data_IF_038774317920
#
_entry.id   IF_038774317920
#
_cell.length_a   1.000
_cell.length_b   1.000
_cell.length_c   1.000
_cell.angle_alpha   90.00
_cell.angle_beta   90.00
_cell.angle_gamma   90.00
#
_symmetry.space_group_name_H-M   'P 1'
#
loop_
_entity.id
_entity.type
_entity.pdbx_description
1 polymer ?
#
# COMPACT_ATOMS: atom_id res chain seq x y z
N UNK A 1 -39.37 7.12 33.25
CA UNK A 1 -38.40 6.07 33.21
C UNK A 1 -40.01 5.67 32.23
N UNK A 2 -39.26 4.97 30.78
CA UNK A 2 -40.23 4.60 29.71
C UNK A 2 -39.79 2.79 29.71
N UNK A 3 -40.95 2.48 30.56
CA UNK A 3 -40.95 0.47 30.31
C UNK A 3 -40.66 0.18 28.77
N UNK A 4 -40.57 0.95 28.02
CA UNK A 4 -40.22 0.16 26.72
C UNK A 4 -38.68 0.21 26.51
N UNK A 5 -37.78 1.01 27.06
CA UNK A 5 -36.41 1.23 27.01
C UNK A 5 -35.84 0.07 28.07
N UNK A 6 -36.95 -0.36 28.56
CA UNK A 6 -35.81 -1.93 29.62
C UNK A 6 -36.27 -3.08 28.42
N UNK A 7 -37.31 -2.87 28.41
CA UNK A 7 -37.36 -4.32 27.25
C UNK A 7 -36.28 -4.38 25.78
N UNK A 8 -36.22 -3.00 25.39
CA UNK A 8 -35.54 -2.99 24.62
C UNK A 8 -33.90 -3.39 25.11
N UNK A 9 -33.66 -2.78 26.02
CA UNK A 9 -32.38 -2.86 26.70
C UNK A 9 -31.81 -4.82 26.86
N UNK A 10 -32.82 -5.54 27.38
CA UNK A 10 -33.36 -6.94 27.42
C UNK A 10 -32.87 -7.50 26.18
N UNK A 11 -33.53 -7.67 25.25
CA UNK A 11 -33.96 -7.59 24.00
C UNK A 11 -32.30 -7.85 23.27
N UNK A 12 -31.45 -6.29 23.06
CA UNK A 12 -30.19 -6.08 22.99
C UNK A 12 -29.20 -7.01 23.54
N UNK A 13 -29.11 -7.67 24.87
CA UNK A 13 -28.65 -8.05 25.75
C UNK A 13 -28.44 -9.70 25.30
N UNK A 14 -29.82 -10.43 25.33
CA UNK A 14 -30.25 -11.42 24.63
C UNK A 14 -29.52 -11.75 23.04
N UNK A 15 -29.75 -10.90 21.93
CA UNK A 15 -29.04 -10.81 20.81
C UNK A 15 -27.45 -10.93 21.25
N UNK A 16 -26.98 -9.77 21.86
CA UNK A 16 -25.37 -10.08 21.91
C UNK A 16 -25.00 -11.68 22.41
N UNK A 17 -25.77 -12.23 23.38
CA UNK A 17 -25.40 -13.65 23.64
C UNK A 17 -25.42 -14.34 23.00
N UNK A 18 -26.83 -14.44 21.76
CA UNK A 18 -26.56 -15.18 20.95
C UNK A 18 -25.92 -15.26 19.70
N UNK A 19 -25.54 -14.07 19.50
CA UNK A 19 -24.34 -13.48 18.82
C UNK A 19 -23.33 -14.02 18.77
N UNK A 20 -22.53 -13.81 20.36
CA UNK A 20 -21.33 -14.31 20.89
C UNK A 20 -21.05 -16.04 20.83
N UNK A 21 -22.33 -16.52 21.10
CA UNK A 21 -23.10 -18.07 21.29
C UNK A 21 -22.59 -18.70 19.71
N UNK A 22 -22.63 -18.14 18.73
CA UNK A 22 -22.60 -18.42 17.63
C UNK A 22 -24.00 -18.56 16.98
N UNK A 23 -25.10 -18.41 18.05
CA UNK A 23 -26.86 -18.92 17.77
C UNK A 23 -27.12 -17.94 16.77
N UNK A 24 -26.84 -17.14 15.92
CA UNK A 24 -27.59 -16.18 15.37
C UNK A 24 -28.88 -16.43 14.74
N UNK A 25 -29.78 -15.83 14.88
CA UNK A 25 -31.36 -16.21 14.21
C UNK A 25 -31.57 -15.25 12.99
N UNK A 26 -31.46 -14.28 13.17
CA UNK A 26 -31.63 -13.53 12.18
C UNK A 26 -30.60 -12.64 11.24
N UNK A 27 -29.40 -12.60 11.94
CA UNK A 27 -28.36 -11.66 11.40
C UNK A 27 -27.27 -12.73 10.57
N UNK A 28 -26.62 -12.42 9.80
CA UNK A 28 -25.43 -13.11 9.48
C UNK A 28 -24.33 -13.63 10.40
N UNK A 29 -24.48 -13.94 11.66
CA UNK A 29 -23.82 -14.07 12.06
C UNK A 29 -22.34 -13.14 12.48
N UNK A 30 -22.06 -12.34 11.95
CA UNK A 30 -21.28 -11.13 11.87
C UNK A 30 -21.23 -10.65 13.32
N UNK A 31 -19.99 -10.14 13.95
CA UNK A 31 -19.61 -9.21 14.85
C UNK A 31 -19.70 -7.92 14.51
N UNK A 32 -20.97 -7.09 14.32
CA UNK A 32 -21.05 -5.83 14.14
C UNK A 32 -21.90 -5.19 14.91
N UNK A 33 -22.36 -4.12 14.59
CA UNK A 33 -23.15 -3.05 15.53
C UNK A 33 -24.76 -3.43 14.62
N UNK A 34 -24.79 -3.24 13.28
CA UNK A 34 -25.36 -3.96 12.58
C UNK A 34 -26.17 -5.15 12.46
N UNK A 35 -25.01 -6.12 13.19
CA UNK A 35 -26.03 -7.35 13.26
C UNK A 35 -26.32 -7.71 13.95
N UNK A 36 -26.11 -6.85 15.30
CA UNK A 36 -26.39 -6.93 16.95
C UNK A 36 -27.77 -6.02 16.69
N UNK A 37 -27.52 -4.69 15.72
CA UNK A 37 -29.05 -4.26 15.63
C UNK A 37 -30.11 -5.19 14.75
N UNK A 38 -29.87 -5.56 13.65
CA UNK A 38 -30.96 -7.17 12.88
C UNK A 38 -31.43 -8.08 14.06
N UNK A 39 -30.19 -8.38 14.59
CA UNK A 39 -30.59 -9.51 15.48
C UNK A 39 -31.29 -9.08 17.05
N UNK A 40 -31.28 -8.01 17.59
CA UNK A 40 -32.26 -7.36 18.45
C UNK A 40 -33.64 -6.93 18.32
N UNK A 41 -33.78 -6.99 16.44
CA UNK A 41 -35.14 -6.29 15.85
C UNK A 41 -34.97 -4.77 16.37
N UNK A 42 -33.93 -4.02 16.09
CA UNK A 42 -33.49 -2.73 17.05
C UNK A 42 -33.60 -1.91 16.01
N UNK A 43 -33.73 -0.95 15.44
CA UNK A 43 -33.13 0.81 14.27
C UNK A 43 -31.68 0.66 14.71
N UNK A 44 -30.41 0.46 13.80
CA UNK A 44 -29.34 0.83 13.95
C UNK A 44 -29.30 2.00 14.60
N UNK A 45 -29.68 3.25 14.26
CA UNK A 45 -29.69 4.46 14.96
C UNK A 45 -30.05 4.63 16.69
N UNK A 46 -30.80 3.77 17.26
CA UNK A 46 -30.96 3.35 18.47
C UNK A 46 -29.97 3.07 19.29
N UNK A 47 -29.26 2.00 18.23
CA UNK A 47 -27.79 1.53 19.07
C UNK A 47 -26.81 2.56 19.52
N UNK A 48 -27.09 3.66 18.46
CA UNK A 48 -25.66 4.42 17.95
C UNK A 48 -25.64 5.92 19.07
N UNK A 49 -27.40 6.03 19.19
CA UNK A 49 -27.66 7.22 20.23
C UNK A 49 -28.17 7.26 21.21
N UNK A 50 -28.64 5.67 21.67
CA UNK A 50 -29.36 5.63 23.23
C UNK A 50 -28.96 4.51 23.29
N UNK A 51 -27.89 3.57 23.07
CA UNK A 51 -27.56 2.43 23.78
C UNK A 51 -26.12 2.78 23.12
N UNK A 52 -25.74 3.49 23.53
CA UNK A 52 -23.84 3.55 23.29
C UNK A 52 -23.15 2.98 24.31
N UNK A 53 -23.92 2.49 25.42
CA UNK A 53 -23.06 1.72 26.76
C UNK A 53 -23.42 0.33 26.08
N UNK A 54 -24.75 -0.16 26.11
CA UNK A 54 -24.64 -2.00 25.06
C UNK A 54 -23.38 -2.04 23.57
N UNK A 55 -23.54 -1.02 22.77
CA UNK A 55 -22.69 -1.04 21.68
C UNK A 55 -21.59 -1.08 22.19
N UNK A 56 -20.63 -0.70 23.31
CA UNK A 56 -18.99 -0.69 24.06
C UNK A 56 -19.06 -2.12 24.87
N UNK A 57 -19.73 -2.40 25.39
CA UNK A 57 -20.08 -3.58 26.41
C UNK A 57 -20.05 -4.72 25.03
N UNK A 58 -20.57 -4.76 24.16
CA UNK A 58 -20.70 -5.73 22.90
C UNK A 58 -19.07 -6.10 22.14
N UNK A 59 -18.70 -4.30 21.88
CA UNK A 59 -17.27 -4.60 21.27
C UNK A 59 -16.16 -4.90 22.25
N UNK A 60 -16.45 -4.48 23.85
CA UNK A 60 -15.68 -5.27 24.49
C UNK A 60 -15.41 -6.81 24.78
N UNK A 61 -16.92 -7.55 24.95
CA UNK A 61 -16.85 -9.04 25.14
C UNK A 61 -16.17 -9.39 24.01
N UNK A 62 -17.09 -8.86 22.67
CA UNK A 62 -16.35 -9.99 21.56
C UNK A 62 -14.87 -9.39 21.41
N UNK A 63 -14.12 -8.26 22.18
CA UNK A 63 -12.80 -8.58 22.28
C UNK A 63 -11.99 -9.62 23.07
N UNK A 64 -13.14 -9.79 24.41
CA UNK A 64 -12.59 -10.46 24.89
C UNK A 64 -12.21 -11.90 24.72
N UNK A 65 -14.14 -12.03 24.22
CA UNK A 65 -13.97 -13.39 23.43
C UNK A 65 -13.49 -14.03 22.55
N UNK A 66 -13.24 -13.24 21.68
CA UNK A 66 -12.30 -13.48 20.31
C UNK A 66 -10.83 -12.41 20.89
N UNK A 67 -10.50 -12.71 21.82
CA UNK A 67 -9.37 -12.54 22.50
C UNK A 67 -8.05 -13.80 21.56
N UNK A 68 -8.77 -14.53 21.36
CA UNK A 68 -8.20 -15.53 19.76
C UNK A 68 -8.26 -14.74 18.42
N UNK A 69 -7.90 -13.51 18.20
CA UNK A 69 -7.06 -13.05 17.10
C UNK A 69 -8.11 -12.98 16.06
N UNK A 70 -9.26 -12.54 15.55
CA UNK A 70 -9.45 -12.48 14.22
C UNK A 70 -9.07 -12.89 13.33
N UNK A 71 -8.98 -14.53 12.96
CA UNK A 71 -8.18 -15.16 11.73
C UNK A 71 -8.38 -14.17 10.49
N UNK A 72 -9.45 -13.56 9.94
CA UNK A 72 -9.19 -12.65 8.74
C UNK A 72 -8.42 -11.21 9.08
N UNK A 73 -8.33 -10.55 10.54
CA UNK A 73 -7.42 -9.36 10.41
C UNK A 73 -6.25 -10.14 10.51
N UNK A 74 -6.06 -11.12 10.79
CA UNK A 74 -4.04 -11.70 11.05
C UNK A 74 -4.15 -11.58 9.71
N UNK A 75 -5.10 -12.51 8.82
CA UNK A 75 -4.77 -12.63 7.40
C UNK A 75 -4.43 -11.58 6.45
N UNK A 76 -5.26 -10.38 6.58
CA UNK A 76 -5.33 -9.49 6.50
C UNK A 76 -3.97 -8.58 6.59
N UNK A 77 -3.73 -8.09 7.50
CA UNK A 77 -2.16 -7.82 8.13
C UNK A 77 -0.89 -8.70 7.04
N UNK A 78 -1.13 -9.72 7.52
CA UNK A 78 -0.13 -10.74 6.81
C UNK A 78 -0.10 -10.41 5.13
N UNK A 79 -1.29 -10.19 4.77
CA UNK A 79 -1.82 -9.77 3.62
C UNK A 79 -1.56 -8.56 2.88
N UNK A 80 -1.51 -7.55 3.51
CA UNK A 80 -0.65 -6.14 3.40
C UNK A 80 1.03 -6.38 3.56
N UNK A 81 1.36 -6.79 4.96
CA UNK A 81 2.62 -7.31 5.09
C UNK A 81 3.80 -7.68 4.01
N UNK A 82 2.67 -8.57 3.04
CA UNK A 82 3.29 -9.08 1.83
C UNK A 82 3.46 -8.22 0.53
N UNK A 83 2.29 -7.45 0.30
CA UNK A 83 2.05 -6.62 -0.51
C UNK A 83 2.84 -6.00 -0.17
N UNK A 84 2.92 -4.71 0.98
CA UNK A 84 4.00 -3.98 0.89
C UNK A 84 5.54 -4.10 0.50
N UNK A 85 5.79 -5.63 1.00
CA UNK A 85 6.95 -6.24 0.83
C UNK A 85 7.25 -6.50 -0.80
N UNK A 86 6.26 -6.91 -1.46
CA UNK A 86 5.99 -6.89 -2.80
C UNK A 86 5.98 -5.69 -3.82
N UNK A 87 6.15 -4.48 -3.28
CA UNK A 87 5.80 -3.16 -3.70
C UNK A 87 6.98 -2.91 -3.50
N UNK A 88 7.86 -3.09 -2.75
CA UNK A 88 9.30 -2.21 -1.91
C UNK A 88 10.36 -3.31 -3.10
N UNK A 89 10.08 -4.62 -3.61
CA UNK A 89 11.00 -5.19 -4.23
C UNK A 89 10.66 -4.63 -5.64
N UNK A 90 9.48 -4.37 -6.12
CA UNK A 90 9.06 -4.10 -7.42
C UNK A 90 9.42 -2.54 -7.65
N UNK A 91 9.65 -1.56 -6.60
CA UNK A 91 9.89 -0.67 -6.67
C UNK A 91 11.79 -0.71 -6.66
N UNK A 92 12.71 -1.57 -6.21
CA UNK A 92 13.81 -1.60 -6.54
C UNK A 92 14.27 -2.23 -7.78
N UNK A 93 13.58 -3.12 -8.23
CA UNK A 93 14.07 -3.74 -9.81
C UNK A 93 13.43 -2.38 -10.85
N UNK A 94 13.01 -2.20 -10.66
CA UNK A 94 12.32 -0.51 -11.87
C UNK A 94 13.38 0.62 -11.40
N UNK A 95 13.76 0.97 -10.61
CA UNK A 95 15.02 1.80 -9.95
C UNK A 95 16.43 1.18 -11.12
N UNK A 96 16.57 -0.34 -10.45
CA UNK A 96 17.88 -0.99 -11.12
C UNK A 96 17.53 -0.92 -12.68
N UNK A 97 16.52 -1.30 -13.22
CA UNK A 97 15.92 -1.13 -14.86
C UNK A 97 15.83 0.09 -15.51
N UNK A 98 15.68 1.32 -14.96
CA UNK A 98 16.01 2.62 -15.20
C UNK A 98 17.32 2.81 -14.89
N UNK A 99 18.40 1.99 -14.26
CA UNK A 99 20.18 2.44 -13.98
C UNK A 99 20.28 1.96 -15.18
N UNK A 100 20.28 0.78 -15.60
CA UNK A 100 21.06 -0.34 -16.91
C UNK A 100 20.12 0.57 -17.97
N UNK A 101 19.21 0.89 -18.15
CA UNK A 101 18.64 1.70 -19.75
C UNK A 101 19.39 3.15 -19.42
N UNK A 102 19.42 4.10 -18.46
CA UNK A 102 20.33 4.82 -18.91
C UNK A 102 21.43 4.85 -18.80
N UNK A 103 21.97 3.63 -18.34
CA UNK A 103 23.57 3.41 -18.46
C UNK A 103 24.33 2.98 -20.04
N UNK A 104 23.38 1.97 -20.74
CA UNK A 104 22.91 1.56 -21.77
C UNK A 104 22.88 3.12 -23.09
N UNK A 105 21.37 3.31 -22.81
CA UNK A 105 21.64 4.79 -23.66
C UNK A 105 23.02 5.76 -23.40
N UNK A 106 23.68 6.12 -22.66
CA UNK A 106 25.06 6.50 -22.27
C UNK A 106 26.06 6.17 -23.36
N UNK A 107 26.02 4.68 -22.95
CA UNK A 107 27.37 3.83 -23.80
C UNK A 107 26.90 4.02 -25.43
N UNK A 108 25.28 3.79 -25.85
CA UNK A 108 25.12 4.06 -27.07
C UNK A 108 25.69 5.68 -27.55
N UNK A 109 25.49 6.40 -26.82
CA UNK A 109 25.48 7.79 -27.36
C UNK A 109 27.02 8.36 -27.41
N UNK A 110 27.86 7.75 -26.65
CA UNK A 110 29.56 7.49 -27.02
C UNK A 110 29.73 6.75 -28.22
N UNK A 111 29.39 6.22 -28.05
CA UNK A 111 30.01 5.14 -29.44
C UNK A 111 29.62 5.17 -30.76
N UNK A 112 28.24 6.16 -30.51
CA UNK A 112 27.76 6.81 -31.98
C UNK A 112 28.58 8.54 -32.05
N UNK A 113 28.55 9.09 -30.88
CA UNK A 113 29.79 10.47 -31.42
C UNK A 113 31.38 9.51 -31.64
N UNK A 114 31.89 8.50 -31.03
CA UNK A 114 33.08 8.35 -31.53
C UNK A 114 32.92 7.80 -32.81
N UNK A 115 31.93 7.18 -33.41
CA UNK A 115 31.89 6.58 -35.32
C UNK A 115 31.60 7.78 -35.89
N UNK A 116 31.18 9.08 -35.05
CA UNK A 116 30.97 10.28 -35.83
C UNK A 116 31.84 11.58 -35.80
N UNK A 117 33.02 10.95 -34.97
CA UNK A 117 34.45 11.94 -34.91
C UNK A 117 34.85 11.61 -36.24
N UNK A 118 34.91 12.23 -37.80
CA UNK A 118 35.76 12.30 -38.11
C UNK A 118 37.66 12.42 -37.76
N UNK A 119 38.05 11.11 -38.38
CA UNK A 119 39.43 11.05 -38.00
C UNK A 119 40.26 12.36 -38.42
N UNK A 120 40.63 12.73 -37.82
CA UNK A 120 41.48 13.93 -38.16
C UNK A 120 42.11 13.87 -39.51
N UNK A 121 41.98 14.47 -40.42
CA UNK A 121 42.57 14.22 -42.11
C UNK A 121 43.88 14.50 -41.66
N UNK A 122 45.20 13.51 -42.53
CA UNK A 122 46.50 13.87 -41.91
C UNK A 122 47.06 14.97 -42.52
N UNK A 123 46.11 15.78 -43.03
CA UNK A 123 47.33 16.85 -44.02
C UNK A 123 47.51 18.19 -43.45
N UNK A 124 47.40 17.71 -42.07
CA UNK A 124 47.54 19.42 -41.64
C UNK A 124 49.23 19.12 -40.57
N UNK A 125 49.66 18.21 -40.24
CA UNK A 125 50.55 18.29 -39.60
C UNK A 125 51.99 17.92 -40.72
N UNK A 126 52.15 18.70 -42.43
CA UNK A 126 53.15 18.52 -42.74
C UNK A 126 53.56 19.96 -43.00
N UNK A 127 52.93 20.76 -42.57
CA UNK A 127 53.39 22.38 -43.09
C UNK A 127 53.98 23.13 -42.22
N UNK A 128 54.30 22.56 -41.03
CA UNK A 128 54.96 23.34 -39.79
C UNK A 128 56.94 23.03 -39.89
N UNK A 129 57.32 22.40 -40.50
CA UNK A 129 58.43 21.59 -40.76
C UNK A 129 59.84 22.55 -41.88
N UNK A 130 58.98 23.59 -42.31
CA UNK A 130 59.58 24.17 -43.38
C UNK A 130 60.11 25.70 -42.84
N UNK A 131 61.35 26.18 -42.94
CA UNK A 131 62.12 26.69 -42.10
C UNK A 131 62.79 27.66 -43.67
N UNK A 132 62.05 28.93 -44.24
CA UNK A 132 62.63 29.09 -45.06
C UNK A 132 64.13 29.92 -44.79
N UNK A 133 65.02 29.30 -45.65
CA UNK A 133 66.18 29.73 -45.44
C UNK A 133 66.32 31.31 -46.42
N UNK A 134 66.58 32.78 -46.07
CA UNK A 134 66.85 33.80 -46.75
C UNK A 134 68.30 33.70 -47.54
N UNK A 135 68.93 33.98 -48.69
CA UNK A 135 69.98 34.26 -48.69
C UNK A 135 70.20 35.73 -48.59
N UNK A 136 71.31 35.75 -48.37
CA UNK A 136 72.20 36.89 -48.30
C UNK A 136 72.61 37.52 -49.48
N UNK A 137 72.38 38.53 -49.88
CA UNK A 137 72.74 39.14 -50.89
C UNK A 137 72.60 40.88 -50.80
N UNK A 138 73.77 41.63 -50.99
CA UNK A 138 74.45 42.66 -51.15
C UNK A 138 73.68 43.99 -51.33
#
# INVERSE_FOLDING_TARGET
MNPQHHDERTRIREAMNRLLAGRATVSNGGLTATALAVEAGVHRMALLKRHVDLKNEFYQRVRAETQQVPEPEQRLRETVAKLKKTLDNKEKELKELRQLVTNLTLANAVLTHQQHTPAPSPDLLAADNVIPFRPLDS
#
